data_IF_494081749532
#
_entry.id   IF_494081749532
#
_cell.length_a   1.000
_cell.length_b   1.000
_cell.length_c   1.000
_cell.angle_alpha   90.00
_cell.angle_beta   90.00
_cell.angle_gamma   90.00
#
_symmetry.space_group_name_H-M   'P 1'
#
loop_
_entity.id
_entity.type
_entity.pdbx_description
1 polymer ?
#
# COMPACT_ATOMS: atom_id res chain seq x y z
N UNK A 1 -62.66 -0.66 80.46
CA UNK A 1 -61.27 0.27 80.79
C UNK A 1 -60.01 0.01 80.69
N UNK A 2 -58.83 0.56 80.34
CA UNK A 2 -57.97 1.20 80.01
C UNK A 2 -57.06 -0.20 80.26
N UNK A 3 -55.96 0.26 79.41
CA UNK A 3 -54.41 0.35 79.03
C UNK A 3 -53.51 -0.81 79.97
N UNK A 4 -52.57 -1.45 78.83
CA UNK A 4 -51.37 -0.98 79.15
C UNK A 4 -50.33 -1.92 79.68
N UNK A 5 -49.11 -2.86 79.05
CA UNK A 5 -47.95 -2.84 79.03
C UNK A 5 -47.12 -4.08 79.37
N UNK A 6 -46.81 -4.62 79.00
CA UNK A 6 -45.47 -5.59 79.65
C UNK A 6 -44.81 -6.80 79.20
N UNK A 7 -43.75 -7.08 78.69
CA UNK A 7 -42.80 -8.07 78.37
C UNK A 7 -42.78 -9.29 78.73
N UNK A 8 -42.77 -10.83 78.63
CA UNK A 8 -41.45 -11.22 78.93
C UNK A 8 -41.32 -12.75 78.23
N UNK A 9 -40.18 -13.31 77.60
CA UNK A 9 -39.70 -14.19 77.04
C UNK A 9 -40.82 -15.31 77.01
N UNK A 10 -40.42 -16.34 76.12
CA UNK A 10 -40.00 -17.63 75.42
C UNK A 10 -39.97 -17.91 74.36
N UNK A 11 -38.90 -18.53 73.57
CA UNK A 11 -38.01 -19.67 73.86
C UNK A 11 -37.02 -20.11 73.33
N UNK A 12 -35.92 -20.81 73.41
CA UNK A 12 -34.83 -21.16 72.90
C UNK A 12 -34.51 -22.49 72.60
N UNK A 13 -34.52 -23.23 71.58
CA UNK A 13 -34.38 -24.55 70.38
C UNK A 13 -33.94 -23.80 69.42
N UNK A 14 -33.37 -24.93 68.33
CA UNK A 14 -32.50 -24.94 67.16
C UNK A 14 -32.01 -23.47 66.77
N UNK A 15 -30.52 -23.53 66.82
CA UNK A 15 -29.60 -23.14 66.14
C UNK A 15 -28.20 -23.17 66.48
N UNK A 16 -27.82 -25.51 66.77
CA UNK A 16 -26.46 -25.59 66.49
C UNK A 16 -25.77 -26.57 65.47
N UNK A 17 -26.63 -27.20 64.15
CA UNK A 17 -26.11 -27.42 63.07
C UNK A 17 -26.15 -27.16 61.88
N UNK A 18 -25.77 -25.84 61.97
CA UNK A 18 -25.58 -25.53 60.71
C UNK A 18 -24.38 -24.08 60.57
N UNK A 19 -23.30 -24.39 61.13
CA UNK A 19 -22.19 -23.72 61.27
C UNK A 19 -21.04 -24.93 61.26
N UNK A 20 -21.02 -25.94 60.95
CA UNK A 20 -19.59 -26.80 60.68
C UNK A 20 -19.48 -27.56 59.19
N UNK A 21 -20.67 -27.08 58.10
CA UNK A 21 -20.54 -26.94 57.03
C UNK A 21 -19.92 -26.13 55.58
N UNK A 22 -19.86 -24.98 56.26
CA UNK A 22 -19.56 -23.59 55.51
C UNK A 22 -18.01 -23.55 55.99
N UNK A 23 -17.06 -24.17 57.08
CA UNK A 23 -15.97 -23.91 57.15
C UNK A 23 -14.81 -24.38 56.52
N UNK A 24 -15.55 -25.75 55.69
CA UNK A 24 -14.56 -26.25 55.12
C UNK A 24 -14.34 -26.39 53.41
N UNK A 25 -14.75 -25.42 52.94
CA UNK A 25 -15.16 -24.94 51.51
C UNK A 25 -14.77 -23.76 51.32
N UNK A 26 -14.39 -23.12 52.24
CA UNK A 26 -14.03 -21.58 52.11
C UNK A 26 -12.50 -21.57 51.96
N UNK A 27 -11.51 -22.75 52.04
CA UNK A 27 -10.32 -22.91 51.92
C UNK A 27 -9.67 -23.28 50.62
N UNK A 28 -10.51 -23.58 49.68
CA UNK A 28 -10.40 -24.63 48.62
C UNK A 28 -10.84 -24.37 46.81
N UNK A 29 -11.36 -22.17 47.57
CA UNK A 29 -11.98 -21.71 46.25
C UNK A 29 -11.25 -20.74 45.68
N UNK A 30 -10.36 -20.21 46.49
CA UNK A 30 -9.11 -19.74 45.76
C UNK A 30 -7.75 -20.69 44.89
N UNK A 31 -8.06 -21.58 45.36
CA UNK A 31 -6.66 -22.68 44.55
C UNK A 31 -7.70 -22.96 43.50
N UNK A 32 -9.28 -23.54 43.51
CA UNK A 32 -9.51 -23.92 42.38
C UNK A 32 -9.81 -22.70 41.18
N UNK A 33 -10.07 -21.63 41.69
CA UNK A 33 -9.67 -20.32 40.85
C UNK A 33 -8.74 -19.25 40.36
N UNK A 34 -7.51 -20.12 41.26
CA UNK A 34 -5.79 -20.14 40.24
C UNK A 34 -5.64 -21.08 39.47
N UNK A 35 -6.20 -22.09 39.80
CA UNK A 35 -5.77 -23.45 38.85
C UNK A 35 -6.60 -23.08 37.45
N UNK A 36 -7.51 -22.58 37.46
CA UNK A 36 -8.30 -21.91 36.74
C UNK A 36 -8.09 -20.96 35.43
N UNK A 37 -7.34 -20.22 36.18
CA UNK A 37 -6.89 -18.87 35.69
C UNK A 37 -5.21 -19.63 34.86
N UNK A 38 -4.69 -20.58 35.33
CA UNK A 38 -3.03 -20.97 35.00
C UNK A 38 -3.81 -21.94 34.23
N UNK A 39 -5.00 -22.78 34.02
CA UNK A 39 -5.13 -23.33 32.72
C UNK A 39 -5.37 -22.40 31.68
N UNK A 40 -6.44 -21.83 31.84
CA UNK A 40 -6.30 -20.72 30.76
C UNK A 40 -5.31 -19.60 30.14
N UNK A 41 -4.59 -19.11 31.09
CA UNK A 41 -3.75 -18.63 30.44
C UNK A 41 -2.27 -19.48 30.12
N UNK A 42 -2.29 -20.97 29.92
CA UNK A 42 -1.79 -21.87 29.36
C UNK A 42 -2.52 -22.13 28.29
N UNK A 43 -3.64 -22.51 28.14
CA UNK A 43 -4.45 -22.41 26.83
C UNK A 43 -4.38 -21.03 25.99
N UNK A 44 -4.73 -20.17 26.80
CA UNK A 44 -4.32 -18.59 25.98
C UNK A 44 -2.70 -18.73 25.39
N UNK A 45 -1.74 -18.72 26.27
CA UNK A 45 -0.07 -19.37 25.65
C UNK A 45 0.25 -20.09 24.56
N UNK A 46 -0.91 -21.28 24.49
CA UNK A 46 -0.58 -22.50 23.49
C UNK A 46 -1.26 -21.86 22.08
N UNK A 47 -2.40 -21.21 22.60
CA UNK A 47 -2.76 -20.21 21.72
C UNK A 47 -2.02 -19.00 20.77
N UNK A 48 -1.62 -18.12 21.56
CA UNK A 48 -0.54 -17.32 20.96
C UNK A 48 0.94 -17.70 20.86
N UNK A 49 1.45 -18.68 21.63
CA UNK A 49 2.78 -19.27 21.28
C UNK A 49 3.01 -20.22 20.37
N UNK A 50 1.83 -21.32 19.98
CA UNK A 50 1.68 -22.35 19.14
C UNK A 50 1.22 -22.11 17.72
N UNK A 51 1.42 -20.63 17.11
CA UNK A 51 1.60 -20.34 15.74
C UNK A 51 3.15 -19.50 15.32
N UNK A 52 3.69 -19.44 16.15
CA UNK A 52 5.28 -18.96 16.10
C UNK A 52 6.09 -20.02 15.16
N UNK A 53 5.56 -21.46 14.91
CA UNK A 53 6.59 -21.69 13.75
C UNK A 53 6.32 -23.17 13.18
N UNK A 54 5.12 -23.19 12.85
CA UNK A 54 4.92 -23.97 11.45
C UNK A 54 5.33 -23.39 10.22
N UNK A 55 6.58 -23.60 10.59
CA UNK A 55 7.53 -23.35 9.24
C UNK A 55 6.87 -24.74 8.04
N UNK A 56 5.89 -24.59 7.66
CA UNK A 56 5.45 -25.54 6.67
C UNK A 56 6.43 -25.72 5.19
N UNK A 57 7.33 -26.51 5.53
CA UNK A 57 7.99 -26.85 4.58
C UNK A 57 7.69 -27.29 3.39
N UNK A 58 7.32 -26.23 2.37
CA UNK A 58 6.93 -26.63 1.41
C UNK A 58 7.90 -27.21 0.42
N UNK A 59 8.21 -28.24 -0.34
CA UNK A 59 9.02 -28.69 -0.82
C UNK A 59 9.28 -27.29 -2.24
N UNK A 60 10.82 -26.97 -2.16
CA UNK A 60 11.18 -26.31 -3.42
C UNK A 60 10.71 -26.54 -4.60
N UNK A 61 9.85 -26.01 -5.13
CA UNK A 61 9.09 -25.96 -6.69
C UNK A 61 10.49 -24.88 -7.61
N UNK A 62 9.88 -25.61 -8.87
CA UNK A 62 11.18 -24.33 -9.78
C UNK A 62 10.58 -22.99 -9.85
N UNK A 63 9.52 -22.46 -9.22
CA UNK A 63 9.16 -20.94 -8.93
C UNK A 63 10.17 -20.56 -7.95
N UNK A 64 11.21 -21.23 -6.81
CA UNK A 64 11.93 -20.78 -6.27
C UNK A 64 13.37 -21.27 -6.14
N UNK A 65 13.40 -22.00 -6.73
CA UNK A 65 14.86 -22.12 -7.47
C UNK A 65 15.97 -21.51 -7.74
N UNK A 66 15.30 -20.58 -8.39
CA UNK A 66 16.40 -19.73 -8.86
C UNK A 66 15.28 -17.94 -8.54
N UNK A 67 15.98 -17.31 -7.35
CA UNK A 67 15.23 -15.68 -7.18
C UNK A 67 16.76 -14.87 -8.00
N UNK A 68 16.45 -14.12 -8.31
CA UNK A 68 16.92 -13.06 -8.48
C UNK A 68 16.75 -11.35 -8.11
N UNK A 69 17.95 -10.43 -7.19
CA UNK A 69 17.94 -9.47 -6.24
C UNK A 69 17.19 -8.55 -7.31
N UNK A 70 16.46 -8.12 -6.90
CA UNK A 70 15.36 -6.46 -7.78
C UNK A 70 15.19 -5.47 -6.68
N UNK A 71 15.68 -4.32 -6.89
CA UNK A 71 15.81 -2.88 -6.35
C UNK A 71 14.61 -2.27 -6.88
N UNK A 72 13.77 -2.01 -5.29
CA UNK A 72 12.68 -0.94 -5.87
C UNK A 72 12.48 0.11 -5.07
N UNK A 73 12.35 1.11 -5.67
CA UNK A 73 12.18 2.41 -4.31
C UNK A 73 13.54 1.74 -3.29
N UNK A 74 13.58 1.87 -2.11
CA UNK A 74 14.49 1.89 -1.12
C UNK A 74 14.78 0.77 -0.65
N UNK A 75 14.24 -0.04 -0.89
CA UNK A 75 13.56 -1.58 -0.70
C UNK A 75 14.74 -2.58 -2.14
N UNK A 76 15.31 -4.18 -1.35
CA UNK A 76 15.45 -4.83 -1.96
C UNK A 76 14.63 -6.14 -2.00
N UNK A 77 14.23 -7.11 -2.89
CA UNK A 77 13.11 -8.17 -3.10
C UNK A 77 13.69 -9.37 -3.63
N UNK A 78 13.55 -10.37 -3.73
CA UNK A 78 14.07 -11.32 -4.39
C UNK A 78 13.08 -11.89 -5.13
N UNK A 79 12.94 -12.38 -6.90
CA UNK A 79 12.09 -12.61 -7.35
C UNK A 79 12.13 -13.66 -8.39
N UNK A 80 11.46 -14.47 -8.68
CA UNK A 80 11.74 -15.99 -9.54
C UNK A 80 12.22 -15.11 -11.11
N UNK A 81 13.01 -16.21 -11.47
CA UNK A 81 13.66 -16.30 -12.47
C UNK A 81 12.27 -16.19 -13.63
N UNK A 82 12.65 -14.81 -14.93
CA UNK A 82 11.00 -15.29 -15.29
C UNK A 82 9.93 -14.41 -15.30
N UNK A 83 10.56 -13.10 -14.10
CA UNK A 83 10.33 -11.92 -13.70
C UNK A 83 10.01 -11.19 -14.80
N UNK A 84 8.44 -10.35 -15.14
CA UNK A 84 8.90 -9.64 -16.12
C UNK A 84 7.78 -8.49 -15.76
N UNK A 85 8.12 -7.31 -16.38
CA UNK A 85 6.93 -6.05 -16.70
C UNK A 85 7.44 -4.84 -17.39
N UNK A 86 6.05 -4.12 -17.85
CA UNK A 86 5.64 -3.54 -18.79
C UNK A 86 6.64 -2.32 -18.52
N UNK A 87 6.65 -1.43 -19.67
CA UNK A 87 7.90 -0.55 -19.90
C UNK A 87 7.57 0.71 -19.22
N UNK A 88 6.17 0.89 -18.27
CA UNK A 88 6.01 1.57 -17.89
C UNK A 88 5.58 1.26 -16.12
N UNK A 89 5.76 0.35 -16.11
CA UNK A 89 5.39 -0.56 -14.63
C UNK A 89 5.78 0.25 -13.62
N UNK A 90 6.23 1.38 -13.35
CA UNK A 90 6.95 2.01 -12.44
C UNK A 90 6.81 3.11 -11.79
N UNK A 91 6.22 3.74 -10.96
CA UNK A 91 6.08 5.29 -10.71
C UNK A 91 6.28 5.87 -8.92
N UNK A 92 6.36 7.25 -9.50
CA UNK A 92 7.21 7.41 -7.74
C UNK A 92 5.94 9.04 -7.64
N UNK A 93 6.01 9.47 -6.53
CA UNK A 93 5.49 10.73 -5.90
C UNK A 93 6.39 11.24 -5.22
N UNK A 94 7.24 12.27 -5.63
CA UNK A 94 8.56 13.12 -4.93
C UNK A 94 7.93 14.52 -4.70
N UNK A 95 8.37 14.91 -3.01
CA UNK A 95 7.48 15.85 -2.75
C UNK A 95 6.06 16.05 -2.09
N UNK A 96 5.54 14.41 -2.23
CA UNK A 96 4.19 14.29 -1.92
C UNK A 96 2.90 14.44 -3.25
N UNK A 97 3.45 15.50 -4.12
CA UNK A 97 2.44 15.98 -5.06
C UNK A 97 2.95 15.90 -6.85
N UNK A 98 4.80 15.83 -6.96
CA UNK A 98 5.10 15.33 -8.38
C UNK A 98 5.47 14.09 -8.77
N UNK A 99 4.15 13.74 -9.30
CA UNK A 99 3.95 12.54 -10.24
C UNK A 99 5.23 12.08 -11.02
N UNK A 100 5.90 11.36 -11.13
CA UNK A 100 7.29 10.88 -11.83
C UNK A 100 6.76 9.39 -12.25
N UNK A 101 7.21 9.35 -13.62
CA UNK A 101 6.48 8.53 -14.28
C UNK A 101 8.05 7.97 -15.21
N UNK A 102 8.27 6.32 -15.34
CA UNK A 102 9.22 6.04 -16.38
C UNK A 102 8.75 5.16 -17.00
N UNK A 103 9.26 5.45 -18.27
CA UNK A 103 8.78 4.26 -19.45
C UNK A 103 10.06 3.87 -20.59
N UNK A 104 10.51 2.96 -20.10
CA UNK A 104 11.47 2.38 -20.89
C UNK A 104 11.91 1.95 -22.19
N UNK A 105 12.61 1.93 -23.13
CA UNK A 105 12.23 1.29 -24.74
C UNK A 105 12.20 2.78 -25.12
N UNK A 106 12.26 3.41 -24.68
CA UNK A 106 12.16 4.71 -25.45
C UNK A 106 13.36 5.23 -26.60
N UNK A 107 12.97 5.38 -27.71
CA UNK A 107 14.21 6.18 -28.51
C UNK A 107 14.44 7.65 -28.84
N UNK A 108 15.38 7.87 -28.84
CA UNK A 108 15.56 9.25 -28.61
C UNK A 108 14.68 9.98 -29.85
N UNK A 109 15.10 9.81 -31.54
CA UNK A 109 14.23 9.99 -32.38
C UNK A 109 12.59 10.04 -31.52
N UNK A 110 11.83 9.05 -30.91
CA UNK A 110 10.50 8.98 -30.16
C UNK A 110 10.45 10.09 -29.50
N UNK A 111 11.54 10.28 -28.71
CA UNK A 111 11.40 11.69 -27.85
C UNK A 111 11.49 13.02 -28.46
N UNK A 112 11.94 13.24 -29.69
CA UNK A 112 12.07 14.19 -30.09
C UNK A 112 11.05 14.59 -30.86
N UNK A 113 10.26 13.37 -31.38
CA UNK A 113 8.64 13.90 -32.36
C UNK A 113 7.91 14.35 -30.52
N UNK A 114 7.95 13.21 -29.82
CA UNK A 114 7.00 13.55 -28.41
C UNK A 114 6.96 15.29 -28.44
N UNK A 115 8.42 15.40 -27.87
CA UNK A 115 8.65 17.31 -27.65
C UNK A 115 7.78 17.96 -28.60
N UNK A 116 8.01 17.87 -29.66
CA UNK A 116 7.71 18.73 -31.00
C UNK A 116 6.49 19.11 -30.96
N UNK A 117 5.56 17.53 -31.09
CA UNK A 117 4.26 17.19 -30.44
C UNK A 117 3.44 18.13 -29.78
N UNK A 118 4.29 18.03 -28.29
CA UNK A 118 3.83 18.01 -27.12
C UNK A 118 4.03 19.76 -26.82
N UNK A 119 4.71 20.14 -27.64
CA UNK A 119 4.66 22.03 -27.88
C UNK A 119 3.71 22.78 -28.66
N UNK A 120 3.87 22.13 -29.91
CA UNK A 120 2.78 22.37 -30.54
C UNK A 120 1.14 22.27 -29.75
N UNK A 121 0.58 21.34 -29.25
CA UNK A 121 -0.10 21.21 -28.63
C UNK A 121 -0.21 22.27 -27.44
N UNK A 122 0.43 22.48 -26.68
CA UNK A 122 0.51 23.56 -25.37
C UNK A 122 0.57 24.96 -26.56
N UNK A 123 0.85 25.33 -27.76
CA UNK A 123 1.27 26.09 -28.44
C UNK A 123 -0.90 26.46 -28.86
N UNK A 124 -1.01 25.26 -29.15
CA UNK A 124 -2.37 25.59 -29.40
C UNK A 124 -3.56 25.46 -28.68
N UNK A 125 -3.39 24.96 -27.40
CA UNK A 125 -4.03 25.28 -25.98
C UNK A 125 -3.90 26.61 -25.75
N UNK A 126 -3.01 27.40 -25.89
CA UNK A 126 -2.53 28.86 -25.19
C UNK A 126 -4.13 29.82 -26.16
N UNK A 127 -3.90 29.42 -27.70
CA UNK A 127 -4.32 30.29 -28.76
C UNK A 127 -6.11 29.97 -28.71
N UNK A 128 -6.80 29.08 -28.12
CA UNK A 128 -7.90 28.43 -27.66
C UNK A 128 -8.33 29.35 -26.82
N UNK A 129 -6.85 29.74 -25.26
CA UNK A 129 -7.69 30.25 -24.11
C UNK A 129 -8.31 31.76 -24.02
N UNK A 130 -9.82 31.90 -23.64
CA UNK A 130 -10.09 33.31 -23.80
C UNK A 130 -9.68 33.69 -22.39
N UNK A 131 -8.69 33.28 -21.76
CA UNK A 131 -8.43 34.34 -20.75
C UNK A 131 -7.12 35.15 -20.82
N UNK A 132 -7.46 36.31 -20.26
CA UNK A 132 -6.07 37.16 -20.70
C UNK A 132 -5.21 36.78 -19.79
N UNK A 133 -3.79 35.27 -20.42
CA UNK A 133 -2.66 35.05 -19.92
C UNK A 133 -1.84 35.82 -19.03
N UNK A 134 -1.58 36.39 -17.81
CA UNK A 134 -0.15 36.81 -17.74
C UNK A 134 0.94 36.77 -18.32
N UNK A 135 1.19 35.70 -18.86
CA UNK A 135 2.18 35.21 -19.50
C UNK A 135 2.25 34.69 -20.45
N UNK A 136 3.27 34.07 -21.70
CA UNK A 136 2.96 33.57 -22.67
C UNK A 136 3.82 32.12 -22.11
N UNK A 137 3.13 30.72 -22.78
CA UNK A 137 4.07 29.57 -22.43
C UNK A 137 5.19 29.30 -22.68
N UNK A 138 6.26 28.83 -22.04
CA UNK A 138 7.76 28.78 -22.17
C UNK A 138 8.09 27.98 -22.36
N UNK A 139 9.01 27.10 -22.73
CA UNK A 139 9.85 25.68 -22.79
C UNK A 139 11.01 26.35 -21.93
N UNK A 140 11.65 25.13 -20.93
CA UNK A 140 13.12 25.38 -20.63
C UNK A 140 14.05 24.16 -20.61
N UNK A 141 15.05 24.19 -21.52
CA UNK A 141 15.82 22.77 -21.59
C UNK A 141 17.20 23.00 -20.60
N UNK A 142 16.86 22.75 -19.32
CA UNK A 142 17.80 22.94 -18.09
C UNK A 142 19.25 22.38 -18.73
N UNK A 143 18.89 20.34 -19.20
CA UNK A 143 20.00 19.75 -19.68
C UNK A 143 19.98 18.96 -20.77
N UNK A 144 20.08 18.36 -21.38
CA UNK A 144 20.92 17.38 -22.63
C UNK A 144 19.29 16.71 -22.75
N UNK A 145 18.50 16.83 -23.68
CA UNK A 145 17.34 16.04 -23.97
C UNK A 145 16.35 16.56 -22.48
N UNK A 146 16.01 17.34 -22.03
CA UNK A 146 14.98 17.42 -21.55
C UNK A 146 14.11 18.81 -21.58
N UNK A 147 13.55 18.53 -21.38
CA UNK A 147 12.29 19.83 -21.59
C UNK A 147 11.70 20.21 -20.39
N UNK A 148 11.25 21.26 -19.64
CA UNK A 148 10.15 21.46 -19.10
C UNK A 148 9.23 22.59 -19.54
N UNK A 149 7.88 22.13 -20.04
CA UNK A 149 7.03 23.20 -20.43
C UNK A 149 6.01 23.65 -19.16
N UNK A 150 6.12 24.61 -19.42
CA UNK A 150 5.43 25.99 -18.51
C UNK A 150 4.32 26.77 -19.65
N UNK A 151 3.11 26.38 -18.92
CA UNK A 151 2.01 26.97 -19.50
C UNK A 151 0.63 27.41 -18.92
N UNK A 152 -0.43 27.76 -19.11
CA UNK A 152 -1.72 27.75 -19.25
C UNK A 152 -1.67 29.25 -17.53
N UNK A 153 -1.05 30.06 -18.27
CA UNK A 153 -0.71 31.08 -16.82
C UNK A 153 -2.12 31.52 -16.47
N UNK A 154 -2.49 31.86 -15.15
CA UNK A 154 -3.96 32.54 -14.85
C UNK A 154 -3.43 33.29 -13.42
N UNK A 155 -4.21 34.71 -13.25
CA UNK A 155 -4.52 35.10 -12.17
C UNK A 155 -5.59 34.42 -11.14
N UNK A 156 -5.38 34.49 -10.22
CA UNK A 156 -6.39 33.99 -9.18
C UNK A 156 -6.07 35.15 -8.12
N UNK A 157 -7.36 36.15 -8.13
CA UNK A 157 -7.61 36.70 -6.86
C UNK A 157 -8.17 36.21 -5.60
N UNK A 158 -7.71 36.28 -4.49
CA UNK A 158 -8.41 35.40 -3.08
C UNK A 158 -7.36 35.47 -2.24
N UNK A 159 -8.47 35.65 -1.07
CA UNK A 159 -7.93 35.15 0.40
C UNK A 159 -6.48 33.80 0.40
N UNK A 160 -5.39 34.83 1.40
CA UNK A 160 -4.50 33.26 1.40
C UNK A 160 -5.25 33.04 2.78
N UNK A 161 -4.64 32.02 3.58
CA UNK A 161 -4.72 31.54 4.56
C UNK A 161 -5.01 32.25 5.96
N UNK A 162 -4.03 33.33 5.78
CA UNK A 162 -4.89 34.00 7.04
C UNK A 162 -5.75 35.20 6.75
N UNK A 163 -6.36 35.15 5.33
CA UNK A 163 -7.54 35.77 5.10
C UNK A 163 -7.04 37.25 4.48
N UNK A 164 -5.69 37.06 3.66
CA UNK A 164 -5.18 38.56 3.08
C UNK A 164 -5.71 38.15 1.88
N UNK A 165 -6.20 39.39 0.73
CA UNK A 165 -6.68 39.15 -0.20
C UNK A 165 -5.21 39.37 -1.08
N UNK A 166 -4.79 38.03 -1.91
CA UNK A 166 -3.65 38.12 -2.64
C UNK A 166 -4.33 37.90 -4.08
N UNK A 167 -2.91 38.81 -5.15
CA UNK A 167 -3.18 38.17 -6.59
C UNK A 167 -2.05 37.29 -6.64
N UNK A 168 -2.27 36.29 -7.25
CA UNK A 168 -1.42 35.30 -7.24
C UNK A 168 -1.34 34.82 -8.96
N UNK A 169 -0.16 34.53 -9.52
CA UNK A 169 0.05 33.73 -10.64
C UNK A 169 0.15 32.49 -10.84
N UNK A 170 -1.00 31.38 -11.00
CA UNK A 170 -0.79 29.99 -11.09
C UNK A 170 -0.30 29.91 -12.52
N UNK A 171 0.32 28.33 -12.53
CA UNK A 171 0.81 28.30 -14.47
C UNK A 171 0.88 26.29 -13.61
N UNK A 172 0.52 26.04 -15.34
CA UNK A 172 1.09 24.35 -14.95
C UNK A 172 2.59 23.71 -15.47
N UNK A 173 2.77 22.76 -14.96
CA UNK A 173 3.98 22.19 -15.50
C UNK A 173 4.29 21.25 -15.71
N UNK A 174 5.01 20.53 -16.59
CA UNK A 174 5.26 19.37 -17.06
C UNK A 174 6.58 19.37 -17.19
N UNK A 175 7.30 17.92 -17.30
CA UNK A 175 8.81 17.79 -17.34
C UNK A 175 9.10 16.43 -17.81
N UNK A 176 10.15 16.60 -18.80
CA UNK A 176 10.57 15.25 -19.84
C UNK A 176 12.00 15.36 -19.70
N UNK A 177 12.69 14.06 -19.46
CA UNK A 177 14.35 13.49 -19.81
C UNK A 177 13.90 12.54 -20.50
N UNK A 178 15.31 12.56 -21.65
CA UNK A 178 15.36 11.35 -22.05
C UNK A 178 16.87 11.08 -21.39
N UNK A 179 17.09 9.45 -21.27
CA UNK A 179 18.53 9.32 -21.53
C UNK A 179 18.70 7.71 -21.79
N UNK A 180 19.50 7.02 -22.63
CA UNK A 180 19.57 6.01 -22.58
C UNK A 180 18.64 5.05 -22.57
N UNK A 181 17.59 5.45 -24.12
CA UNK A 181 16.62 4.83 -23.77
C UNK A 181 15.26 4.56 -22.84
N UNK A 182 15.29 5.64 -21.87
CA UNK A 182 14.69 5.53 -20.61
C UNK A 182 14.16 7.49 -20.69
N UNK A 183 12.59 7.52 -21.00
CA UNK A 183 11.92 8.74 -20.60
C UNK A 183 11.80 8.51 -19.47
N UNK A 184 11.81 10.29 -18.20
CA UNK A 184 11.09 10.13 -17.14
C UNK A 184 10.26 11.56 -17.51
N UNK A 185 9.24 10.89 -16.81
CA UNK A 185 8.18 11.89 -17.01
C UNK A 185 7.60 12.71 -15.68
N UNK A 186 7.85 14.07 -15.22
CA UNK A 186 6.89 14.76 -14.64
C UNK A 186 5.64 15.26 -15.46
N UNK A 187 4.47 14.81 -14.39
CA UNK A 187 3.11 14.55 -15.08
C UNK A 187 2.60 16.53 -15.17
N UNK A 188 1.58 16.64 -15.47
CA UNK A 188 0.67 18.16 -15.44
C UNK A 188 0.37 18.19 -14.02
N UNK A 189 1.29 19.35 -13.47
CA UNK A 189 1.60 19.78 -12.20
C UNK A 189 1.47 20.97 -11.96
N UNK A 190 0.59 21.72 -10.56
CA UNK A 190 0.37 23.38 -10.55
C UNK A 190 1.66 23.84 -10.17
N UNK A 191 2.17 24.87 -10.54
CA UNK A 191 3.40 25.85 -9.96
C UNK A 191 4.58 24.78 -9.91
N UNK A 192 4.67 23.77 -10.46
CA UNK A 192 6.00 22.66 -10.04
C UNK A 192 7.01 22.95 -11.02
N UNK A 193 7.48 24.36 -11.85
CA UNK A 193 8.60 24.51 -12.59
C UNK A 193 9.48 24.70 -12.36
N UNK A 194 9.78 24.87 -10.82
CA UNK A 194 11.37 25.30 -10.37
C UNK A 194 11.42 23.44 -9.51
N UNK A 195 10.59 23.15 -9.14
CA UNK A 195 10.82 21.76 -8.50
C UNK A 195 11.09 21.02 -9.27
N UNK A 196 10.53 20.77 -10.46
CA UNK A 196 10.71 19.80 -11.11
C UNK A 196 12.23 20.02 -12.18
N UNK A 197 12.93 21.57 -12.22
CA UNK A 197 14.14 21.84 -12.62
C UNK A 197 15.26 21.27 -11.18
N UNK A 198 14.46 21.29 -10.05
CA UNK A 198 15.39 21.04 -9.28
C UNK A 198 15.45 19.54 -8.92
N UNK A 199 14.46 18.76 -9.47
CA UNK A 199 14.70 16.56 -9.57
C UNK A 199 15.46 16.54 -10.62
N UNK A 200 15.15 17.13 -11.90
CA UNK A 200 15.72 16.60 -13.28
C UNK A 200 17.16 16.04 -12.92
N UNK A 201 18.24 16.66 -12.54
CA UNK A 201 19.92 16.61 -12.37
C UNK A 201 19.76 15.21 -11.38
N UNK A 202 18.65 14.84 -10.64
CA UNK A 202 18.97 13.63 -9.73
C UNK A 202 17.96 11.89 -10.88
N UNK A 203 17.65 12.86 -11.60
CA UNK A 203 17.39 11.36 -12.44
C UNK A 203 18.38 10.57 -12.95
N UNK A 204 18.55 9.44 -12.64
CA UNK A 204 19.87 8.86 -13.69
C UNK A 204 18.95 7.17 -14.38
N UNK A 205 19.64 6.57 -15.55
CA UNK A 205 19.54 5.27 -15.84
C UNK A 205 20.18 4.49 -14.99
N UNK A 206 20.07 3.18 -15.24
CA UNK A 206 20.32 2.23 -14.00
C UNK A 206 19.99 0.86 -15.22
N UNK A 207 20.87 -0.69 -15.00
CA UNK A 207 20.64 -1.66 -15.40
C UNK A 207 19.59 -2.18 -14.48
N UNK A 208 18.43 -3.42 -14.98
CA UNK A 208 17.33 -3.94 -14.53
C UNK A 208 18.20 -4.29 -12.90
N UNK A 209 19.35 -5.13 -13.07
CA UNK A 209 19.86 -5.72 -11.83
C UNK A 209 20.93 -4.69 -11.33
N UNK A 210 21.26 -3.96 -11.33
CA UNK A 210 22.22 -2.68 -10.84
C UNK A 210 21.29 -2.22 -9.45
N UNK A 211 22.06 -2.74 -8.41
CA UNK A 211 22.10 -2.05 -6.78
C UNK A 211 22.70 -0.90 -6.81
N UNK A 212 22.13 0.16 -7.09
CA UNK A 212 22.68 1.72 -6.55
C UNK A 212 22.96 1.47 -5.09
N UNK A 213 24.58 2.45 -4.92
CA UNK A 213 25.31 1.71 -3.69
C UNK A 213 25.10 3.57 -3.16
N UNK A 214 23.96 4.68 -3.93
CA UNK A 214 23.91 5.87 -3.08
C UNK A 214 22.27 6.01 -2.54
N UNK A 215 21.80 6.70 -1.81
CA UNK A 215 21.27 6.91 -1.09
C UNK A 215 19.97 7.61 -2.54
N UNK A 216 18.50 6.57 -2.62
CA UNK A 216 17.81 7.17 -3.44
C UNK A 216 16.85 6.16 -4.18
N UNK A 217 15.90 6.65 -5.01
CA UNK A 217 14.73 5.49 -5.28
C UNK A 217 14.87 4.75 -6.59
N UNK A 218 14.79 3.42 -6.51
CA UNK A 218 14.76 2.81 -7.89
C UNK A 218 13.70 2.48 -8.17
N UNK A 219 13.69 2.95 -10.01
CA UNK A 219 12.47 2.85 -11.00
C UNK A 219 12.67 1.70 -11.86
N UNK A 220 11.95 1.09 -12.67
CA UNK A 220 12.37 0.65 -14.05
C UNK A 220 13.14 1.51 -14.63
N UNK A 221 14.31 0.94 -15.09
CA UNK A 221 15.50 1.45 -15.46
C UNK A 221 15.77 2.61 -15.24
N UNK A 222 15.93 3.26 -14.07
CA UNK A 222 15.52 4.43 -13.34
C UNK A 222 16.04 4.15 -11.91
N UNK A 223 16.91 5.47 -11.67
CA UNK A 223 17.75 5.73 -10.41
C UNK A 223 17.06 7.25 -9.91
N UNK A 224 16.80 7.72 -8.78
CA UNK A 224 15.91 8.81 -8.04
C UNK A 224 17.04 9.24 -7.34
N UNK A 225 18.31 9.67 -7.55
CA UNK A 225 19.14 10.58 -6.10
C UNK A 225 18.56 11.04 -5.04
N UNK A 226 17.58 10.85 -3.88
CA UNK A 226 17.62 11.84 -2.52
C UNK A 226 17.77 10.91 -1.52
N UNK A 227 18.40 11.52 -0.37
CA UNK A 227 18.94 11.21 0.61
C UNK A 227 17.03 10.73 2.04
N UNK A 228 17.36 10.05 2.39
CA UNK A 228 15.65 10.13 3.01
C UNK A 228 15.95 11.02 4.62
N UNK A 229 14.87 11.76 4.34
CA UNK A 229 15.08 13.07 5.04
C UNK A 229 13.65 12.78 5.26
N UNK A 230 13.08 12.99 6.57
CA UNK A 230 12.07 13.07 7.60
C UNK A 230 11.38 14.55 7.52
N UNK A 231 12.47 15.90 7.25
CA UNK A 231 11.93 17.05 7.34
C UNK A 231 11.68 17.43 5.77
N UNK A 232 11.77 16.51 5.39
CA UNK A 232 11.74 16.59 3.48
C UNK A 232 10.01 16.39 3.32
N UNK A 233 9.39 17.34 2.21
CA UNK A 233 7.81 16.29 1.66
C UNK A 233 8.13 15.14 1.62
N UNK A 234 6.45 14.66 1.65
CA UNK A 234 6.48 12.77 1.32
C UNK A 234 7.31 12.18 0.23
N UNK A 235 7.26 11.07 0.15
CA UNK A 235 7.64 9.94 -1.18
C UNK A 235 6.65 9.22 -0.69
N UNK A 236 6.27 8.27 -2.23
CA UNK A 236 6.08 7.09 -2.39
C UNK A 236 6.82 6.28 -3.93
N UNK A 237 6.66 5.18 -3.50
CA UNK A 237 7.27 4.37 -4.85
C UNK A 237 5.87 3.26 -4.90
N UNK A 238 5.13 3.03 -6.44
CA UNK A 238 4.98 2.05 -6.79
C UNK A 238 5.57 1.27 -7.65
N UNK A 239 5.78 -0.22 -8.06
CA UNK A 239 5.98 -1.18 -9.10
C UNK A 239 5.52 -2.70 -8.87
N UNK A 240 4.96 -2.95 -10.26
CA UNK A 240 3.96 -3.73 -10.52
C UNK A 240 4.42 -4.77 -11.40
N UNK A 241 4.76 -5.94 -11.34
CA UNK A 241 5.43 -7.22 -11.80
C UNK A 241 4.78 -8.47 -12.07
N UNK A 242 4.95 -8.97 -13.17
CA UNK A 242 4.34 -10.02 -13.77
C UNK A 242 5.22 -11.70 -13.80
N UNK A 243 5.05 -12.56 -12.28
CA UNK A 243 5.64 -13.38 -11.93
C UNK A 243 5.28 -14.66 -13.14
N UNK A 244 6.36 -15.83 -13.01
CA UNK A 244 5.72 -16.97 -13.78
C UNK A 244 4.59 -17.22 -13.15
N UNK A 245 3.59 -17.88 -13.69
CA UNK A 245 2.11 -18.82 -13.57
C UNK A 245 1.18 -17.71 -13.28
N UNK A 246 0.89 -16.63 -14.18
CA UNK A 246 0.18 -15.84 -13.90
C UNK A 246 -0.40 -15.46 -13.09
N UNK A 247 1.36 -15.11 -12.26
CA UNK A 247 1.24 -14.12 -10.96
C UNK A 247 1.10 -12.76 -10.69
N UNK A 248 0.37 -11.43 -10.60
CA UNK A 248 0.90 -10.15 -10.57
C UNK A 248 1.55 -10.08 -9.28
N UNK A 249 2.66 -9.15 -8.57
CA UNK A 249 3.20 -8.77 -7.93
C UNK A 249 3.05 -7.59 -7.63
N UNK A 250 3.00 -6.24 -6.53
CA UNK A 250 2.67 -5.25 -6.67
C UNK A 250 3.66 -4.37 -5.20
N UNK A 251 4.73 -3.99 -5.34
CA UNK A 251 5.76 -3.62 -4.54
C UNK A 251 5.33 -1.77 -4.14
N UNK A 252 4.67 -1.52 -2.93
CA UNK A 252 5.23 -0.35 -2.40
C UNK A 252 5.82 0.14 -1.44
N UNK A 253 6.19 1.46 -1.63
CA UNK A 253 6.15 1.90 0.06
C UNK A 253 6.46 3.64 -0.47
N UNK A 254 6.24 4.19 1.31
CA UNK A 254 5.78 5.45 1.65
C UNK A 254 6.38 6.12 2.52
N UNK A 255 7.09 7.17 2.13
CA UNK A 255 7.48 7.65 3.63
C UNK A 255 6.35 7.80 4.61
N UNK A 256 7.12 8.07 5.80
CA UNK A 256 5.26 8.08 6.84
C UNK A 256 6.71 8.96 8.26
N UNK A 257 6.09 9.96 8.66
CA UNK A 257 6.57 10.47 10.02
C UNK A 257 5.83 9.72 11.41
N UNK A 258 4.79 8.86 11.06
CA UNK A 258 4.64 8.16 12.36
C UNK A 258 4.17 6.68 11.62
N UNK A 259 4.18 5.62 12.73
CA UNK A 259 3.70 4.59 11.65
C UNK A 259 2.32 4.61 11.32
N UNK A 260 1.93 3.77 10.42
CA UNK A 260 0.36 3.48 9.59
C UNK A 260 -0.39 3.16 10.87
N UNK A 261 -1.68 2.61 10.65
CA UNK A 261 -2.56 1.93 11.33
C UNK A 261 -2.39 0.49 10.98
N UNK A 262 -2.16 -0.28 11.86
CA UNK A 262 -1.93 -1.72 11.03
C UNK A 262 -2.94 -1.93 9.89
N UNK A 263 -2.75 -3.40 8.96
CA UNK A 263 -3.09 -3.89 8.09
C UNK A 263 -4.42 -4.17 8.38
N UNK A 264 -4.44 -5.43 9.83
CA UNK A 264 -5.25 -6.25 10.71
C UNK A 264 -6.46 -5.53 11.12
N UNK A 265 -6.16 -4.51 11.82
CA UNK A 265 -6.93 -3.21 12.59
C UNK A 265 -7.65 -2.89 11.19
N UNK A 266 -7.30 -1.86 10.32
CA UNK A 266 -8.07 -1.57 9.24
C UNK A 266 -8.70 -2.09 8.73
N UNK A 267 -8.94 -3.18 8.21
CA UNK A 267 -9.85 -4.74 7.98
C UNK A 267 -11.03 -5.19 8.85
N UNK A 268 -10.69 -5.59 10.35
CA UNK A 268 -11.78 -5.26 11.05
C UNK A 268 -12.52 -4.25 11.38
N UNK A 269 -12.18 -3.14 11.36
CA UNK A 269 -12.65 -1.87 11.30
C UNK A 269 -13.57 -1.84 10.16
N UNK A 270 -13.21 -1.75 8.94
CA UNK A 270 -13.80 -1.68 7.45
C UNK A 270 -15.23 -3.07 7.24
N UNK A 271 -15.12 -4.24 7.87
CA UNK A 271 -16.29 -5.11 8.10
C UNK A 271 -17.26 -5.23 8.36
N UNK A 272 -17.07 -4.68 9.28
CA UNK A 272 -18.44 -3.96 10.10
C UNK A 272 -19.22 -3.45 9.42
N UNK A 273 -18.63 -2.14 8.49
CA UNK A 273 -19.53 -1.62 7.64
C UNK A 273 -19.86 -1.77 6.55
N UNK A 274 -18.81 -2.52 6.01
CA UNK A 274 -19.25 -3.04 4.01
C UNK A 274 -20.49 -5.01 4.43
N UNK A 275 -20.39 -5.00 5.80
CA UNK A 275 -21.46 -6.51 6.29
C UNK A 275 -23.15 -6.44 5.63
N UNK A 276 -23.37 -5.50 5.36
CA UNK A 276 -25.07 -5.24 5.19
C UNK A 276 -25.02 -4.53 3.78
N UNK A 277 -24.20 -4.36 3.11
CA UNK A 277 -24.03 -4.33 1.65
C UNK A 277 -23.51 -5.34 0.64
N UNK A 278 -23.11 -6.24 1.21
CA UNK A 278 -22.64 -7.43 0.67
C UNK A 278 -23.58 -8.56 1.40
N UNK A 279 -24.14 -8.55 2.22
CA UNK A 279 -25.74 -9.25 2.14
C UNK A 279 -27.16 -9.54 1.31
N UNK A 280 -26.74 -7.82 0.47
CA UNK A 280 -28.11 -7.81 -0.58
C UNK A 280 -27.77 -8.19 -1.45
N UNK A 281 -26.33 -8.01 -1.81
CA UNK A 281 -25.76 -8.37 -3.51
C UNK A 281 -26.10 -9.80 -3.56
N UNK A 282 -25.13 -10.66 -2.23
CA UNK A 282 -25.51 -12.06 -2.27
C UNK A 282 -27.26 -12.36 -2.42
N UNK A 283 -28.04 -12.00 -1.91
CA UNK A 283 -29.82 -12.14 -2.03
C UNK A 283 -30.38 -11.86 -3.47
N UNK A 284 -29.13 -11.56 -4.48
CA UNK A 284 -29.71 -11.60 -5.91
C UNK A 284 -29.90 -12.72 -6.66
N UNK A 285 -30.82 -13.55 -7.56
CA UNK A 285 -31.09 -14.01 -7.87
C UNK A 285 -29.76 -14.53 -8.79
N UNK A 286 -28.85 -15.50 -8.74
CA UNK A 286 -27.88 -16.22 -9.77
C UNK A 286 -26.96 -15.56 -9.71
N UNK A 287 -26.33 -15.20 -8.04
CA UNK A 287 -25.51 -14.41 -7.82
C UNK A 287 -24.80 -16.03 -7.21
N UNK A 288 -23.80 -16.24 -7.53
CA UNK A 288 -22.65 -16.78 -6.83
C UNK A 288 -21.28 -16.06 -6.42
N UNK A 289 -21.48 -15.61 -5.06
CA UNK A 289 -19.74 -14.79 -4.27
C UNK A 289 -19.79 -15.60 -3.12
N UNK A 290 -18.46 -15.38 -2.72
CA UNK A 290 -17.93 -15.87 -1.46
C UNK A 290 -16.55 -15.70 -1.10
N UNK A 291 -15.94 -15.95 0.21
CA UNK A 291 -14.68 -15.63 0.67
C UNK A 291 -14.06 -16.49 1.18
N UNK A 292 -12.94 -17.30 1.34
CA UNK A 292 -12.38 -17.73 2.24
C UNK A 292 -10.74 -17.32 2.59
N UNK A 293 -10.54 -17.01 3.99
CA UNK A 293 -9.28 -16.69 4.64
C UNK A 293 -8.72 -18.08 4.93
N UNK A 294 -7.21 -17.53 4.47
CA UNK A 294 -6.22 -18.89 4.43
C UNK A 294 -5.36 -18.20 5.66
N UNK A 295 -5.07 -16.77 6.05
CA UNK A 295 -4.19 -16.28 6.38
C UNK A 295 -4.66 -15.29 7.01
N UNK A 296 -4.78 -14.65 8.78
CA UNK A 296 -4.41 -13.32 8.89
C UNK A 296 -4.10 -13.14 10.88
N UNK A 297 -2.72 -12.27 10.00
CA UNK A 297 -2.20 -12.74 11.39
C UNK A 297 -0.50 -11.47 11.53
N UNK A 298 0.01 -11.32 12.69
CA UNK A 298 1.18 -10.57 12.38
C UNK A 298 2.16 -11.31 12.09
N UNK A 299 2.89 -10.86 10.88
CA UNK A 299 4.34 -11.39 10.29
C UNK A 299 5.50 -10.62 9.95
N UNK A 300 6.27 -10.84 11.06
CA UNK A 300 7.41 -10.14 11.07
C UNK A 300 8.55 -10.71 9.83
N UNK A 301 9.05 -9.78 9.12
CA UNK A 301 9.85 -10.20 7.58
C UNK A 301 11.37 -8.87 8.33
N UNK A 302 12.39 -10.49 8.57
CA UNK A 302 13.40 -9.75 9.55
C UNK A 302 12.95 -8.58 10.28
N UNK A 303 13.83 -7.06 10.24
CA UNK A 303 13.18 -5.92 11.50
C UNK A 303 11.64 -5.62 11.11
N UNK A 304 11.03 -5.85 10.42
CA UNK A 304 9.98 -5.08 9.77
C UNK A 304 8.87 -5.99 10.37
N UNK A 305 8.33 -5.33 11.37
CA UNK A 305 6.81 -5.77 12.05
C UNK A 305 6.06 -5.54 11.32
N UNK A 306 5.65 -6.45 10.82
CA UNK A 306 4.13 -6.61 9.82
C UNK A 306 3.10 -7.15 9.89
N UNK A 307 1.80 -6.93 9.70
CA UNK A 307 0.80 -8.16 8.69
C UNK A 307 0.70 -8.56 7.80
N UNK A 308 0.24 -9.57 7.93
CA UNK A 308 -0.14 -10.85 6.78
C UNK A 308 -1.63 -10.95 6.61
N UNK A 309 -2.24 -10.85 5.31
CA UNK A 309 -3.81 -11.49 5.24
C UNK A 309 -3.62 -12.16 4.04
N UNK A 310 -4.17 -13.56 3.67
CA UNK A 310 -4.13 -13.93 2.28
C UNK A 310 -5.37 -14.36 2.39
N UNK A 311 -6.41 -14.19 0.96
CA UNK A 311 -7.75 -14.23 1.42
C UNK A 311 -8.05 -14.78 -0.17
N UNK A 312 -8.90 -15.61 -0.74
CA UNK A 312 -9.38 -16.23 -1.93
C UNK A 312 -11.29 -15.85 -2.02
N UNK A 313 -11.31 -14.76 -3.14
CA UNK A 313 -12.73 -14.91 -3.40
C UNK A 313 -12.87 -15.09 -4.68
N UNK A 314 -14.09 -15.63 -4.79
CA UNK A 314 -14.71 -16.38 -6.02
C UNK A 314 -16.34 -15.99 -6.51
N UNK A 315 -16.47 -15.41 -7.42
CA UNK A 315 -17.67 -14.86 -8.39
C UNK A 315 -18.22 -15.06 -9.45
N UNK A 316 -19.26 -15.93 -9.80
CA UNK A 316 -20.08 -16.01 -10.80
C UNK A 316 -21.53 -15.54 -10.79
N UNK A 317 -22.04 -15.66 -11.93
CA UNK A 317 -23.30 -15.19 -12.58
C UNK A 317 -24.28 -16.06 -13.11
N UNK A 318 -25.57 -16.16 -13.26
CA UNK A 318 -26.20 -17.02 -13.87
C UNK A 318 -25.90 -16.96 -15.15
N UNK A 319 -25.82 -15.68 -16.34
CA UNK A 319 -25.92 -15.57 -17.63
C UNK A 319 -24.15 -15.59 -17.76
N UNK A 320 -22.80 -15.82 -16.40
CA UNK A 320 -21.58 -16.26 -17.06
C UNK A 320 -21.58 -17.51 -17.70
N UNK A 321 -20.71 -17.49 -18.67
CA UNK A 321 -20.27 -19.29 -18.58
C UNK A 321 -18.76 -19.68 -17.87
N UNK A 322 -18.34 -18.94 -16.69
CA UNK A 322 -17.33 -18.97 -15.98
C UNK A 322 -17.23 -18.49 -14.19
N UNK A 323 -16.52 -18.88 -13.89
CA UNK A 323 -16.41 -18.44 -12.69
C UNK A 323 -15.03 -18.05 -12.64
N UNK A 324 -14.91 -16.65 -11.68
CA UNK A 324 -14.17 -15.83 -11.58
C UNK A 324 -13.08 -16.13 -9.86
N UNK A 325 -12.28 -16.89 -9.69
CA UNK A 325 -11.74 -16.85 -8.40
C UNK A 325 -10.30 -15.87 -8.31
N UNK A 326 -9.94 -14.89 -7.47
CA UNK A 326 -8.66 -14.13 -7.07
C UNK A 326 -8.20 -14.83 -6.04
N UNK A 327 -6.88 -14.94 -6.01
CA UNK A 327 -6.55 -15.16 -4.61
C UNK A 327 -5.14 -13.85 -4.41
N UNK A 328 -5.53 -13.77 -2.92
CA UNK A 328 -4.43 -12.66 -2.89
C UNK A 328 -3.72 -12.44 -1.82
N UNK A 329 -2.54 -12.19 -1.53
CA UNK A 329 -1.68 -11.99 -0.10
C UNK A 329 -1.28 -10.85 -0.51
N UNK A 330 -1.29 -10.64 0.77
CA UNK A 330 -1.17 -8.62 1.51
C UNK A 330 -0.39 -9.11 2.49
N UNK A 331 0.54 -8.17 2.59
CA UNK A 331 1.79 -7.77 4.07
C UNK A 331 2.07 -6.54 3.77
N UNK A 332 1.84 -6.02 4.85
CA UNK A 332 2.45 -4.68 4.91
C UNK A 332 2.54 -4.44 6.41
N UNK A 333 4.07 -3.81 6.27
CA UNK A 333 4.55 -3.52 7.52
C UNK A 333 4.31 -1.57 7.66
N UNK A 334 3.62 -1.18 8.54
CA UNK A 334 2.94 0.29 8.43
C UNK A 334 4.03 2.00 8.66
N UNK A 335 5.42 1.15 8.82
CA UNK A 335 6.88 2.02 8.84
C UNK A 335 6.88 2.67 10.14
N UNK A 336 8.09 3.12 10.51
CA UNK A 336 8.38 3.34 11.67
C UNK A 336 8.80 4.91 11.60
N UNK A 337 9.03 5.88 12.69
CA UNK A 337 9.04 7.26 12.83
C UNK A 337 10.27 7.60 13.59
N UNK A 338 10.30 8.46 14.39
CA UNK A 338 11.33 8.88 15.13
C UNK A 338 11.74 7.89 16.28
N UNK A 339 13.34 7.59 16.50
CA UNK A 339 14.49 7.94 16.13
C UNK A 339 15.05 7.19 14.96
N UNK A 340 14.37 5.82 14.44
CA UNK A 340 14.76 5.43 13.53
C UNK A 340 13.77 4.96 12.33
N UNK A 341 13.53 6.25 11.65
CA UNK A 341 12.49 6.52 10.40
C UNK A 341 12.63 4.91 9.56
N UNK A 342 11.87 4.70 9.11
CA UNK A 342 11.49 3.89 8.11
C UNK A 342 10.20 3.85 7.25
N UNK A 343 9.94 4.02 6.02
CA UNK A 343 8.80 3.79 5.77
C UNK A 343 7.70 3.04 5.42
N UNK A 344 6.91 3.07 4.94
CA UNK A 344 5.72 1.92 4.97
C UNK A 344 6.17 0.94 3.99
N UNK A 345 5.95 -0.43 3.99
CA UNK A 345 6.18 -1.04 2.91
C UNK A 345 4.70 -2.00 2.67
N UNK A 346 4.06 -1.99 1.60
CA UNK A 346 3.22 -3.47 0.68
C UNK A 346 3.97 -3.95 0.44
N UNK A 347 3.28 -4.72 0.22
CA UNK A 347 3.30 -6.21 -0.55
C UNK A 347 2.40 -6.92 -0.99
N UNK A 348 1.92 -6.69 -2.14
CA UNK A 348 0.57 -7.73 -2.54
C UNK A 348 0.94 -8.90 -3.99
N UNK A 349 0.78 -9.96 -3.93
CA UNK A 349 0.80 -10.86 -4.95
C UNK A 349 -0.90 -11.35 -5.13
N UNK A 350 -1.38 -11.41 -6.22
CA UNK A 350 -2.31 -11.93 -6.55
C UNK A 350 -2.29 -12.94 -7.68
N UNK A 351 -3.40 -14.00 -8.15
CA UNK A 351 -3.63 -14.46 -9.31
C UNK A 351 -5.38 -14.46 -9.25
N UNK A 352 -5.90 -14.43 -10.91
CA UNK A 352 -7.16 -14.82 -10.84
C UNK A 352 -7.43 -15.38 -12.43
N UNK A 353 -7.89 -16.68 -11.97
CA UNK A 353 -8.34 -18.20 -12.44
C UNK A 353 -9.71 -17.53 -12.91
N UNK A 354 -10.06 -18.42 -14.06
CA UNK A 354 -11.30 -18.22 -15.04
C UNK A 354 -11.67 -19.57 -15.30
N UNK A 355 -13.02 -20.28 -14.22
CA UNK A 355 -12.65 -21.86 -14.56
C UNK A 355 -14.51 -22.05 -14.89
N UNK A 356 -14.28 -23.30 -15.76
CA UNK A 356 -16.12 -23.35 -16.17
C UNK A 356 -16.74 -24.25 -15.29
N UNK A 357 -15.87 -24.58 -14.13
CA UNK A 357 -16.73 -25.05 -12.96
C UNK A 357 -16.60 -24.52 -11.85
N UNK A 358 -17.50 -24.59 -10.43
CA UNK A 358 -17.39 -23.63 -9.47
C UNK A 358 -16.87 -24.64 -8.63
N UNK A 359 -15.40 -24.10 -7.59
CA UNK A 359 -14.47 -24.54 -6.98
C UNK A 359 -15.02 -24.92 -5.72
N UNK A 360 -14.44 -26.16 -4.91
CA UNK A 360 -15.49 -26.80 -3.70
C UNK A 360 -15.81 -26.26 -3.31
N UNK A 361 -15.24 -25.07 -2.27
CA UNK A 361 -15.78 -24.29 -1.39
C UNK A 361 -15.26 -23.05 -2.08
N UNK A 362 -15.90 -21.85 -1.92
CA UNK A 362 -15.95 -20.51 -2.50
C UNK A 362 -14.50 -19.87 -2.20
N UNK A 363 -13.62 -19.37 -3.04
CA UNK A 363 -12.72 -18.65 -2.63
C UNK A 363 -11.44 -19.79 -2.43
N UNK A 364 -12.08 -21.21 -2.98
CA UNK A 364 -10.99 -21.88 -3.06
C UNK A 364 -10.04 -21.70 -4.55
N UNK A 365 -8.17 -22.53 -4.32
CA UNK A 365 -7.70 -22.67 -5.39
C UNK A 365 -8.31 -23.70 -6.27
N UNK A 366 -8.83 -23.34 -7.67
CA UNK A 366 -9.31 -23.98 -8.54
C UNK A 366 -8.21 -25.63 -8.71
N UNK A 367 -9.12 -26.77 -9.37
CA UNK A 367 -7.84 -28.17 -9.48
C UNK A 367 -7.03 -27.30 -10.29
N UNK A 368 -5.76 -28.47 -10.39
CA UNK A 368 -4.53 -27.73 -11.24
C UNK A 368 -5.26 -28.65 -12.61
N UNK A 369 -6.04 -29.54 -12.90
CA UNK A 369 -6.51 -29.37 -14.33
C UNK A 369 -7.45 -29.24 -14.81
N UNK A 370 -8.12 -27.82 -13.92
CA UNK A 370 -8.93 -26.71 -14.53
C UNK A 370 -8.13 -25.29 -15.34
N UNK A 371 -6.55 -25.10 -14.71
CA UNK A 371 -5.71 -23.82 -14.88
C UNK A 371 -4.64 -24.81 -14.54
N UNK A 372 -3.88 -25.34 -15.47
CA UNK A 372 -2.67 -25.94 -14.89
C UNK A 372 -1.86 -24.36 -15.42
N UNK A 373 -1.85 -23.29 -16.35
CA UNK A 373 -1.16 -22.51 -16.42
C UNK A 373 -0.21 -21.16 -15.20
N UNK A 374 -1.73 -21.60 -14.38
CA UNK A 374 -1.38 -21.14 -12.93
C UNK A 374 -0.69 -21.86 -11.56
N UNK A 375 -0.83 -20.86 -10.35
CA UNK A 375 -0.17 -21.80 -9.16
C UNK A 375 -1.29 -22.97 -8.98
N UNK A 376 -0.86 -24.24 -8.07
CA UNK A 376 -1.23 -24.67 -7.03
C UNK A 376 -1.58 -23.45 -5.45
N UNK A 377 -2.65 -24.10 -5.06
CA UNK A 377 -2.16 -23.77 -3.40
C UNK A 377 -0.27 -23.66 -2.61
N UNK A 378 0.05 -24.59 -2.61
CA UNK A 378 1.18 -25.44 -2.44
C UNK A 378 2.48 -24.00 -3.37
N UNK A 379 2.36 -23.99 -4.26
CA UNK A 379 3.27 -22.92 -5.33
C UNK A 379 2.77 -21.38 -4.87
N UNK A 380 1.99 -21.18 -4.38
CA UNK A 380 1.74 -20.00 -4.33
C UNK A 380 1.94 -19.92 -2.83
N UNK A 381 1.65 -20.63 -1.90
CA UNK A 381 2.13 -20.16 -0.54
C UNK A 381 3.73 -20.42 0.02
N UNK A 382 4.47 -21.01 -0.78
CA UNK A 382 5.97 -21.36 -1.10
C UNK A 382 6.45 -20.12 -1.81
N UNK A 383 5.97 -19.68 -3.19
CA UNK A 383 6.55 -18.53 -3.33
C UNK A 383 6.21 -16.73 -2.31
N UNK A 384 5.24 -16.87 -2.24
CA UNK A 384 4.92 -15.83 -1.22
C UNK A 384 5.66 -15.88 0.07
N UNK A 385 6.03 -17.00 0.97
CA UNK A 385 6.82 -17.00 1.85
C UNK A 385 8.28 -17.05 1.78
N UNK A 386 8.68 -17.11 0.07
CA UNK A 386 9.38 -17.04 -0.10
C UNK A 386 10.01 -15.70 -0.49
N UNK A 387 8.97 -14.99 -1.54
CA UNK A 387 9.48 -12.98 -1.63
C UNK A 387 9.31 -12.42 -0.50
N UNK A 388 8.59 -12.87 0.58
CA UNK A 388 8.72 -12.09 1.78
C UNK A 388 9.48 -12.16 2.29
N UNK A 389 10.31 -13.25 2.58
CA UNK A 389 11.43 -13.46 3.34
C UNK A 389 12.49 -12.57 2.80
N UNK A 390 12.62 -12.36 1.94
CA UNK A 390 13.59 -11.67 0.84
C UNK A 390 13.28 -10.06 0.82
N UNK A 391 12.68 -9.70 1.75
CA UNK A 391 12.09 -8.27 1.84
C UNK A 391 13.13 -7.36 2.73
N UNK A 392 13.81 -6.38 2.34
CA UNK A 392 14.79 -5.91 3.07
C UNK A 392 14.90 -4.19 2.13
N UNK A 393 15.41 -3.14 3.44
CA UNK A 393 15.93 -1.73 3.01
C UNK A 393 17.47 -2.09 2.31
N UNK A 394 17.41 -1.62 0.85
CA UNK A 394 18.59 -1.65 0.44
C UNK A 394 19.86 -0.95 1.39
N UNK A 395 20.84 -1.21 1.37
CA UNK A 395 21.59 -0.91 2.14
C UNK A 395 22.23 1.09 1.56
N UNK A 396 22.01 1.52 2.65
CA UNK A 396 22.40 2.79 2.58
C UNK A 396 21.29 3.79 1.81
N UNK A 397 20.20 3.12 1.55
CA UNK A 397 18.97 3.66 1.03
C UNK A 397 18.82 4.68 1.49
N UNK A 398 18.16 4.20 3.53
CA UNK A 398 17.38 5.22 4.41
C UNK A 398 18.88 6.36 4.81
N UNK A 399 19.56 6.56 4.40
CA UNK A 399 20.75 7.58 4.61
C UNK A 399 20.07 8.56 4.85
N UNK A 400 19.98 9.84 6.06
CA UNK A 400 20.00 10.74 5.88
C UNK A 400 20.94 12.10 4.97
N UNK A 401 20.44 12.75 5.00
CA UNK A 401 20.87 14.31 4.59
C UNK A 401 22.34 14.18 5.79
N UNK A 402 23.12 15.15 5.17
CA UNK A 402 24.57 15.55 5.82
C UNK A 402 24.11 16.50 7.05
N UNK A 403 24.41 16.35 8.03
CA UNK A 403 24.18 17.96 8.89
C UNK A 403 25.13 18.89 8.83
N UNK A 404 23.86 19.92 8.64
CA UNK A 404 24.30 21.41 7.49
C UNK A 404 24.33 21.50 5.93
N UNK A 405 23.60 20.39 5.82
CA UNK A 405 22.78 20.55 4.50
C UNK A 405 21.42 20.94 5.14
N UNK A 406 21.27 22.55 4.76
CA UNK A 406 19.83 22.97 5.45
C UNK A 406 19.10 22.35 4.69
N UNK A 407 17.71 22.57 4.84
CA UNK A 407 16.64 22.14 4.09
C UNK A 407 16.89 22.40 2.84
N UNK A 408 16.86 21.18 1.79
CA UNK A 408 17.79 21.73 0.56
C UNK A 408 17.61 22.47 -0.14
N UNK A 409 18.38 23.61 -0.25
CA UNK A 409 17.83 25.05 -0.35
C UNK A 409 16.26 25.11 -0.91
N UNK A 410 15.22 25.35 0.05
CA UNK A 410 14.01 26.37 -0.57
C UNK A 410 14.61 27.79 0.02
N UNK A 411 15.60 28.30 -1.51
CA UNK A 411 15.95 29.73 -1.18
C UNK A 411 15.28 30.10 -2.85
N UNK A 412 13.75 30.21 -2.05
CA UNK A 412 12.59 31.36 -2.79
C UNK A 412 12.13 31.39 -1.53
N UNK A 413 11.91 32.65 -0.76
CA UNK A 413 11.33 32.80 0.96
C UNK A 413 10.13 31.99 0.49
N UNK A 414 9.46 31.08 1.61
CA UNK A 414 8.88 30.21 2.38
C UNK A 414 6.81 30.88 1.61
N UNK A 415 6.74 30.71 0.16
CA UNK A 415 4.82 31.00 0.59
C UNK A 415 4.58 30.56 1.91
N UNK A 416 3.82 31.28 2.58
CA UNK A 416 3.14 30.81 3.50
C UNK A 416 2.70 29.14 3.55
N UNK A 417 2.94 28.18 4.24
CA UNK A 417 2.56 27.04 4.71
C UNK A 417 1.19 26.85 4.09
N UNK A 418 0.99 26.35 2.53
CA UNK A 418 -0.08 26.24 1.86
C UNK A 418 -0.23 24.88 2.08
N UNK A 419 -2.27 25.02 2.50
CA UNK A 419 -2.65 24.19 3.04
C UNK A 419 -2.19 23.08 1.53
N UNK A 420 -2.33 21.82 1.92
CA UNK A 420 -2.51 20.84 0.84
C UNK A 420 -3.75 21.18 0.58
N UNK A 421 -3.98 21.09 -0.97
CA UNK A 421 -6.05 21.24 -1.28
C UNK A 421 -6.54 19.86 -0.02
N UNK A 422 -7.85 20.64 0.64
CA UNK A 422 -8.08 19.35 1.37
C UNK A 422 -8.74 18.54 0.62
N UNK A 423 -7.82 17.49 0.03
CA UNK A 423 -7.60 16.05 -0.11
C UNK A 423 -8.15 15.95 1.37
N UNK A 424 -9.93 15.85 1.16
CA UNK A 424 -9.98 14.53 2.32
C UNK A 424 -9.44 13.41 1.96
N UNK A 425 -8.59 13.33 3.11
CA UNK A 425 -7.65 11.99 3.76
C UNK A 425 -8.60 10.73 3.57
N UNK A 426 -9.91 10.68 2.26
CA UNK A 426 -10.36 9.28 1.92
C UNK A 426 -9.29 8.93 1.48
N UNK A 427 -8.12 8.11 2.40
CA UNK A 427 -7.17 6.49 1.51
C UNK A 427 -7.30 6.23 0.50
N UNK A 428 -6.53 6.34 -0.25
CA UNK A 428 -5.93 5.64 -1.64
C UNK A 428 -6.93 4.36 -1.76
N UNK A 429 -7.88 4.25 -1.16
CA UNK A 429 -8.64 2.45 -1.87
C UNK A 429 -9.20 2.54 -3.05
N UNK A 430 -9.55 4.02 -3.68
CA UNK A 430 -9.89 4.49 -5.19
C UNK A 430 -8.50 3.60 -5.76
N UNK A 431 -7.29 4.21 -5.56
CA UNK A 431 -6.35 4.48 -6.80
C UNK A 431 -5.88 2.63 -6.57
N UNK A 432 -6.41 2.29 -5.10
CA UNK A 432 -5.86 0.33 -5.21
C UNK A 432 -7.28 0.04 -6.37
N UNK A 433 -8.00 0.46 -6.27
CA UNK A 433 -9.55 0.21 -7.29
C UNK A 433 -8.76 0.36 -8.70
N UNK A 434 -8.67 1.74 -8.93
CA UNK A 434 -8.43 2.29 -10.19
C UNK A 434 -6.90 1.48 -10.81
N UNK A 435 -6.32 1.04 -10.02
CA UNK A 435 -4.93 0.29 -10.65
C UNK A 435 -5.67 -0.91 -10.87
N UNK A 436 -6.35 -1.72 -10.00
CA UNK A 436 -6.89 -3.11 -10.45
C UNK A 436 -7.80 -3.38 -11.24
N UNK A 437 -8.39 -2.25 -11.48
CA UNK A 437 -9.52 -1.78 -13.28
C UNK A 437 -8.84 -1.45 -14.02
N UNK A 438 -7.22 -1.09 -13.92
CA UNK A 438 -6.53 -0.78 -14.92
C UNK A 438 -5.83 -2.15 -15.74
N UNK A 439 -5.54 -3.07 -14.45
CA UNK A 439 -5.17 -4.21 -15.40
C UNK A 439 -6.05 -5.44 -15.15
N UNK A 440 -7.46 -4.67 -15.45
CA UNK A 440 -8.35 -5.84 -16.05
C UNK A 440 -9.54 -5.60 -16.92
N UNK A 441 -9.85 -6.34 -18.15
CA UNK A 441 -10.70 -5.44 -18.94
C UNK A 441 -11.62 -5.02 -18.46
N UNK A 442 -12.47 -3.73 -18.49
CA UNK A 442 -13.53 -3.26 -17.84
C UNK A 442 -14.90 -3.53 -18.16
N UNK A 443 -15.15 -4.79 -17.22
CA UNK A 443 -16.59 -5.57 -16.55
C UNK A 443 -16.04 -5.62 -15.82
N UNK A 444 -15.60 -4.88 -14.52
CA UNK A 444 -15.54 -5.55 -13.34
C UNK A 444 -15.94 -4.65 -12.34
N UNK A 445 -17.18 -4.79 -11.33
CA UNK A 445 -17.70 -3.86 -10.48
C UNK A 445 -17.71 -4.12 -9.14
N UNK A 446 -16.46 -5.06 -8.67
CA UNK A 446 -15.56 -5.00 -7.53
C UNK A 446 -15.05 -3.66 -7.16
N UNK A 447 -15.05 -3.06 -8.30
CA UNK A 447 -14.64 -0.84 -7.98
C UNK A 447 -15.36 -0.41 -8.07
N UNK A 448 -16.99 -0.69 -7.08
CA UNK A 448 -17.73 0.18 -6.75
C UNK A 448 -18.31 -0.70 -5.62
N UNK A 449 -17.87 -1.44 -5.18
CA UNK A 449 -17.74 -1.63 -4.11
C UNK A 449 -17.12 -1.25 -3.12
#
# INVERSE_FOLDING_TARGET
MYRCVGSTKRGRKIHDNYRNTRMKWRKYIPHAILLGIAIAVSFYALRYWGDSKLHRNYPMTELTKKMQTHCVGRLLIDLPEGTEWEPTASGAHLDGYLALSVTTGVSEADYAILMEKRWAEIEAEEKKSTRLAPRSANKRNPLKNSAVFIYNYVWVEGPDLNGVMRKEVFHEAEGYLWRDNTLFTFGRTLNAAEDILRWLPRLYTRKNNEIPDRPGLCLNGAFVESYYDLNAPFESVSWGFRLPKELGLVVRHAKVWEPEQPMLERYREGEDEFTGLLAKDLAKPGVVAGRKEYRARKRNVGDLEGDERVVGGTEGRGNWKYFKTNIGGEWSFPGAGSPYPMPSVGIDLETTFKTATKPAELGDFPTHDEAPAYPTEAEFFELWDTILNSVRYRPGALTPPPPNSGPMASSVGSPPVRPAPLMTYDRDDYVLEEFLTSLTPKENWLDDL
#
